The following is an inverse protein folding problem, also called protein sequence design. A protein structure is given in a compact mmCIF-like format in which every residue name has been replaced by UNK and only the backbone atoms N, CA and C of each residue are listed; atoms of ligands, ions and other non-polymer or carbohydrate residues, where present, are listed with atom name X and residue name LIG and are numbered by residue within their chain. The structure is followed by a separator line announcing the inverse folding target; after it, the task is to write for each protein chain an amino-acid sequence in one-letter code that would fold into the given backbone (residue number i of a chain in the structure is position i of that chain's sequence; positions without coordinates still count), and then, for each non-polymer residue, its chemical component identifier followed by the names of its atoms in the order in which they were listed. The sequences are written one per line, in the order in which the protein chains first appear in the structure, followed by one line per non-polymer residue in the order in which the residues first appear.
data_IF_477367747658
#
_entry.id   IF_477367747658
#
_cell.length_a   1.000
_cell.length_b   1.000
_cell.length_c   1.000
_cell.angle_alpha   90.00
_cell.angle_beta   90.00
_cell.angle_gamma   90.00
#
_symmetry.space_group_name_H-M   'P 1'
#
loop_
_entity.id
_entity.type
_entity.pdbx_description
1 polymer ?
#
# COMPACT_ATOMS: atom_id res chain seq x y z
N UNK A 1 3.32 -0.45 6.31
CA UNK A 1 1.54 0.43 5.88
C UNK A 1 1.17 -0.87 6.98
N UNK A 2 -0.62 -0.69 6.51
CA UNK A 2 -1.06 -1.72 7.06
C UNK A 2 -0.72 -3.20 6.62
N UNK A 3 0.02 -3.42 5.74
CA UNK A 3 0.36 -4.84 5.63
C UNK A 3 1.30 -5.51 6.87
N UNK A 4 2.20 -4.40 7.32
CA UNK A 4 3.01 -4.62 8.53
C UNK A 4 1.97 -4.56 9.72
N UNK A 5 2.16 -6.02 10.04
CA UNK A 5 1.62 -6.02 11.29
C UNK A 5 2.49 -5.99 12.41
N UNK A 6 1.35 -5.40 13.98
CA UNK A 6 2.53 -4.99 14.85
C UNK A 6 2.20 -6.28 15.96
N UNK A 7 3.20 -6.60 16.69
CA UNK A 7 3.68 -7.23 18.19
C UNK A 7 3.05 -8.35 17.24
N UNK A 8 3.29 -8.75 16.43
CA UNK A 8 3.34 -10.53 16.06
C UNK A 8 3.20 -11.25 17.14
N UNK A 9 2.28 -12.49 17.33
CA UNK A 9 2.68 -13.05 18.21
C UNK A 9 2.46 -15.09 17.64
N UNK A 10 2.24 -15.28 16.16
CA UNK A 10 2.71 -16.41 15.73
C UNK A 10 2.20 -15.94 13.92
N UNK A 11 3.18 -16.95 13.32
CA UNK A 11 3.20 -16.69 11.54
C UNK A 11 2.56 -18.70 11.44
N UNK A 12 2.04 -18.40 10.71
CA UNK A 12 1.37 -20.18 10.19
C UNK A 12 1.68 -19.35 8.45
N UNK A 13 2.13 -20.86 8.10
CA UNK A 13 2.37 -20.80 6.32
C UNK A 13 0.90 -21.93 6.14
N UNK A 14 0.24 -20.92 5.63
CA UNK A 14 -0.99 -21.94 4.81
C UNK A 14 -0.93 -21.55 3.60
N UNK A 15 -1.99 -22.69 2.11
CA UNK A 15 -2.06 -23.13 1.40
C UNK A 15 -3.00 -22.27 0.52
N UNK A 16 -3.91 -21.52 1.01
CA UNK A 16 -4.88 -20.44 0.81
C UNK A 16 -4.52 -19.16 1.18
N UNK A 17 -4.63 -18.31 0.01
CA UNK A 17 -4.64 -16.74 0.54
C UNK A 17 -5.48 -16.30 1.88
N UNK A 18 -4.54 -15.70 3.02
CA UNK A 18 -5.57 -15.73 4.38
C UNK A 18 -6.09 -14.28 4.15
N UNK A 19 -7.11 -14.30 4.64
CA UNK A 19 -7.97 -12.83 4.90
C UNK A 19 -7.14 -11.78 5.88
N UNK A 20 -7.04 -10.65 5.64
CA UNK A 20 -6.14 -9.78 6.41
C UNK A 20 -6.99 -8.37 6.89
N UNK A 21 -7.05 -8.01 8.27
CA UNK A 21 -7.82 -7.47 8.57
C UNK A 21 -8.35 -6.32 8.39
N UNK A 22 -7.46 -5.27 7.36
CA UNK A 22 -8.04 -4.47 6.29
C UNK A 22 -8.86 -4.66 5.42
N UNK A 23 -8.80 -5.87 4.74
CA UNK A 23 -9.49 -6.29 3.77
C UNK A 23 -10.85 -6.94 4.16
N UNK A 24 -10.96 -7.44 5.67
CA UNK A 24 -12.18 -7.74 6.04
C UNK A 24 -12.91 -6.35 6.78
N UNK A 25 -12.19 -5.68 7.09
CA UNK A 25 -13.05 -4.16 7.34
C UNK A 25 -13.94 -3.44 6.22
N UNK A 26 -13.08 -3.64 4.96
CA UNK A 26 -13.47 -2.89 3.97
C UNK A 26 -12.79 -3.22 2.84
N UNK A 27 -13.00 -4.48 1.95
CA UNK A 27 -12.65 -4.96 0.86
C UNK A 27 -12.51 -4.14 -0.70
N UNK A 28 -13.02 -3.00 -0.19
CA UNK A 28 -13.56 -1.77 -1.81
C UNK A 28 -12.65 -1.03 -1.27
N UNK A 29 -11.80 -0.62 -0.05
CA UNK A 29 -10.76 0.07 -0.39
C UNK A 29 -9.02 -0.51 -0.09
N UNK A 30 -9.31 -1.39 0.87
CA UNK A 30 -7.61 -2.30 1.41
C UNK A 30 -8.10 -3.37 0.89
N UNK A 31 -6.97 -3.92 -0.49
CA UNK A 31 -6.93 -5.35 -1.00
C UNK A 31 -5.88 -6.39 -0.23
N UNK A 32 -5.59 -7.41 -0.90
CA UNK A 32 -4.89 -7.99 -0.49
C UNK A 32 -3.08 -7.52 -0.75
N UNK A 33 -2.76 -7.66 -1.77
CA UNK A 33 -1.48 -6.89 -1.81
C UNK A 33 -1.11 -5.63 -1.90
N UNK A 34 -1.62 -4.53 -1.62
CA UNK A 34 -1.23 -3.33 -1.35
C UNK A 34 -0.10 -2.49 -1.47
N UNK A 35 0.36 -2.59 -2.90
CA UNK A 35 1.70 -2.19 -3.50
C UNK A 35 1.13 -0.64 -3.42
N UNK A 36 2.15 0.26 -2.90
CA UNK A 36 1.99 1.59 -3.19
C UNK A 36 1.96 2.27 -4.57
N UNK A 37 1.09 2.36 -5.40
CA UNK A 37 0.59 2.66 -6.67
C UNK A 37 -0.13 4.08 -6.62
N UNK A 38 0.78 5.49 -7.21
CA UNK A 38 0.66 6.41 -7.30
C UNK A 38 -1.18 6.57 -8.72
N UNK A 39 -1.09 5.33 -9.21
CA UNK A 39 -2.02 5.85 -10.27
C UNK A 39 -3.25 5.31 -9.70
N UNK A 40 -3.54 4.74 -9.17
CA UNK A 40 -4.45 3.80 -7.92
C UNK A 40 -5.13 4.97 -7.33
N UNK A 41 -5.77 5.47 -7.37
CA UNK A 41 -6.73 6.13 -6.40
C UNK A 41 -7.38 5.24 -5.02
N UNK A 42 -7.52 5.45 -3.65
CA UNK A 42 -8.06 5.25 -2.96
C UNK A 42 -9.69 5.53 -2.95
N UNK A 43 -10.52 5.10 -2.78
CA UNK A 43 -12.15 5.47 -3.34
C UNK A 43 -12.61 6.98 -2.59
N UNK A 44 -12.00 7.42 -1.43
CA UNK A 44 -12.18 8.13 -0.89
C UNK A 44 -11.03 9.68 -1.17
N UNK A 45 -9.81 9.13 -1.79
CA UNK A 45 -8.61 10.41 -1.75
C UNK A 45 -7.81 9.64 -2.81
N UNK A 46 -7.32 10.78 -3.44
CA UNK A 46 -5.73 10.45 -4.73
C UNK A 46 -4.67 10.24 -3.60
N UNK A 47 -4.19 8.89 -4.27
CA UNK A 47 -2.66 8.34 -4.20
C UNK A 47 -1.62 9.04 -4.56
N UNK A 48 -2.02 10.19 -5.34
CA UNK A 48 -0.90 10.59 -6.73
C UNK A 48 0.20 11.16 -5.44
N UNK A 49 -0.11 11.93 -4.18
CA UNK A 49 0.74 12.59 -3.48
C UNK A 49 0.49 12.11 -1.91
N UNK A 50 1.68 12.49 -1.00
CA UNK A 50 1.69 12.23 0.16
C UNK A 50 2.38 13.37 0.53
N UNK A 51 2.46 13.42 2.18
CA UNK A 51 3.06 14.41 3.28
C UNK A 51 3.79 13.61 4.03
N UNK A 52 5.07 13.93 3.92
CA UNK A 52 6.29 13.83 4.32
C UNK A 52 6.29 14.14 6.15
N UNK A 53 6.49 13.46 6.73
CA UNK A 53 6.52 14.00 8.05
C UNK A 53 7.79 13.88 8.83
N UNK A 54 7.90 15.08 9.42
CA UNK A 54 9.16 15.34 10.03
C UNK A 54 9.87 16.65 9.08
N UNK A 55 9.44 16.94 8.42
CA UNK A 55 9.87 18.73 7.89
C UNK A 55 8.99 19.29 8.91
N UNK A 56 9.90 20.47 9.01
CA UNK A 56 9.52 21.42 10.24
C UNK A 56 8.54 22.37 10.59
N UNK A 57 8.23 22.50 8.95
CA UNK A 57 7.07 22.85 8.38
C UNK A 57 5.78 22.15 8.34
N UNK A 58 5.40 20.90 8.74
CA UNK A 58 4.82 19.46 8.73
C UNK A 58 3.03 19.98 8.10
N UNK A 59 2.70 21.11 8.71
CA UNK A 59 1.25 22.16 8.60
C UNK A 59 1.15 22.48 7.18
N UNK A 60 2.40 23.18 6.75
CA UNK A 60 2.60 23.49 5.78
C UNK A 60 3.45 23.41 4.62
N UNK A 61 4.04 21.97 5.08
CA UNK A 61 4.58 21.58 4.16
C UNK A 61 4.56 20.99 2.85
N UNK A 62 4.72 21.10 1.23
CA UNK A 62 3.98 21.03 0.01
C UNK A 62 4.25 19.44 0.09
N UNK A 63 3.31 18.62 -0.41
CA UNK A 63 3.28 17.33 -0.22
C UNK A 63 3.71 17.24 -1.73
N UNK A 64 4.30 16.23 -2.20
CA UNK A 64 4.84 15.45 -2.37
C UNK A 64 4.90 14.17 -3.44
N UNK A 65 5.43 13.80 -4.70
CA UNK A 65 5.09 13.18 -5.50
C UNK A 65 4.90 11.31 -4.62
N UNK A 66 3.87 11.07 -4.47
CA UNK A 66 3.53 9.27 -4.65
C UNK A 66 4.36 8.57 -5.78
N UNK A 67 5.47 7.83 -5.09
CA UNK A 67 6.73 6.86 -5.93
C UNK A 67 5.89 5.35 -6.33
N UNK A 68 5.77 4.94 -7.35
CA UNK A 68 5.50 3.43 -7.46
C UNK A 68 6.23 2.62 -6.76
N UNK A 69 5.60 1.71 -6.23
CA UNK A 69 6.31 0.73 -5.01
C UNK A 69 7.02 1.55 -3.84
N UNK A 70 6.42 2.64 -3.63
CA UNK A 70 7.49 3.58 -2.33
C UNK A 70 8.88 3.86 -3.42
N UNK A 71 9.31 3.63 -4.17
CA UNK A 71 10.46 4.07 -4.65
C UNK A 71 11.26 3.11 -4.82
N UNK A 72 10.75 1.57 -4.94
CA UNK A 72 11.25 0.48 -4.91
C UNK A 72 11.01 -0.62 -6.04
N UNK A 73 10.34 0.16 -7.08
CA UNK A 73 10.26 -0.38 -8.55
C UNK A 73 11.53 -1.04 -9.06
N UNK A 74 12.41 -1.05 -8.96
CA UNK A 74 13.59 -1.86 -9.37
C UNK A 74 13.59 -2.92 -9.03
N UNK A 75 13.63 -2.81 -7.38
CA UNK A 75 13.76 -4.44 -6.69
C UNK A 75 12.52 -5.43 -6.78
N UNK A 76 11.09 -4.73 -7.07
CA UNK A 76 10.12 -5.39 -6.50
C UNK A 76 9.18 -5.75 -7.87
N UNK A 77 9.28 -4.36 -9.18
CA UNK A 77 8.24 -5.02 -9.82
C UNK A 77 8.25 -6.26 -10.62
N UNK A 78 9.70 -6.96 -10.66
CA UNK A 78 9.73 -8.28 -11.21
C UNK A 78 8.69 -9.57 -10.53
N UNK A 79 8.27 -9.26 -9.39
CA UNK A 79 7.25 -10.37 -8.65
C UNK A 79 6.20 -10.03 -9.07
N UNK A 80 5.77 -8.84 -9.71
CA UNK A 80 4.02 -8.30 -9.76
C UNK A 80 4.05 -8.65 -11.48
N UNK A 81 4.94 -8.82 -12.67
CA UNK A 81 5.01 -8.87 -13.52
C UNK A 81 4.10 -9.55 -14.21
N UNK A 82 3.22 -9.23 -15.25
CA UNK A 82 2.05 -9.82 -15.92
C UNK A 82 0.62 -9.74 -14.66
N UNK A 83 0.69 -9.07 -13.94
CA UNK A 83 -0.47 -8.78 -12.52
C UNK A 83 -1.22 -7.01 -13.19
N UNK A 84 -2.91 -7.29 -12.87
CA UNK A 84 -3.69 -6.57 -12.98
C UNK A 84 -3.24 -5.56 -11.93
N UNK A 85 -1.97 -5.08 -11.55
CA UNK A 85 -1.98 -4.26 -10.56
C UNK A 85 -3.19 -2.60 -10.06
N UNK A 86 -4.23 -2.73 -10.89
CA UNK A 86 -5.46 -1.93 -10.67
C UNK A 86 -6.26 -3.22 -10.07
N UNK A 87 -6.59 -3.90 -10.48
CA UNK A 87 -8.02 -5.20 -9.98
C UNK A 87 -7.27 -5.58 -8.56
N UNK A 88 -5.75 -5.63 -8.13
CA UNK A 88 -5.17 -6.06 -6.69
C UNK A 88 -4.95 -4.76 -6.10
N UNK A 89 -5.11 -4.11 -5.64
CA UNK A 89 -4.73 -2.65 -4.88
C UNK A 89 -5.64 -3.39 -3.27
#
# INVERSE_FOLDING_TARGET
GFKSAKSIVTIRLTEEMPKTSWSQFDAREYGFYSNVNPLVNHPRWSQATERRIGDFKAAFAPKMKTQMFNGYADQVASMYNGMDLKKFY
#
